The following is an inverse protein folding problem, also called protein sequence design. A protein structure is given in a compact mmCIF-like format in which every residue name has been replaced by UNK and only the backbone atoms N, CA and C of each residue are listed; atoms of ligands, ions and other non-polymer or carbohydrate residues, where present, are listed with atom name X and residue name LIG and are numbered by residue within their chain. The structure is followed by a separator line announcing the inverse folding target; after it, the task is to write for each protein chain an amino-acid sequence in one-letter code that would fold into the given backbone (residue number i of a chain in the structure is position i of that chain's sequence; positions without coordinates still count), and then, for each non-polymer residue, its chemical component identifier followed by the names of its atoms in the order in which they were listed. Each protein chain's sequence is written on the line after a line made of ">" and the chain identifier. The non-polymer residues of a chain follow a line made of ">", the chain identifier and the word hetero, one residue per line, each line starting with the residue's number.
data_IF_738843068420
#
_entry.id   IF_738843068420
#
_cell.length_a   1.000
_cell.length_b   1.000
_cell.length_c   1.000
_cell.angle_alpha   90.00
_cell.angle_beta   90.00
_cell.angle_gamma   90.00
#
_symmetry.space_group_name_H-M   'P 1'
#
loop_
_entity.id
_entity.type
_entity.pdbx_description
1 polymer ?
#
# COMPACT_ATOMS: atom_id res chain seq x y z
N UNK A 1 32.19 52.60 6.34
CA UNK A 1 30.99 52.59 5.63
C UNK A 1 30.90 50.98 5.28
N UNK A 2 30.73 50.30 6.26
CA UNK A 2 30.41 48.97 6.28
C UNK A 2 29.31 48.47 6.10
N UNK A 3 29.14 47.75 4.97
CA UNK A 3 27.99 46.73 4.19
C UNK A 3 28.31 45.47 4.68
N UNK A 4 27.09 45.78 5.58
CA UNK A 4 26.11 44.24 6.08
C UNK A 4 25.68 43.18 4.78
N UNK A 5 26.55 42.08 4.58
CA UNK A 5 26.10 41.28 3.60
C UNK A 5 24.91 40.13 4.57
N UNK A 6 23.65 40.86 4.41
CA UNK A 6 22.67 39.66 4.81
C UNK A 6 22.48 38.75 3.93
N UNK A 7 22.85 37.95 4.81
CA UNK A 7 23.10 36.25 3.96
C UNK A 7 21.40 35.86 4.06
N UNK A 8 20.86 35.91 3.44
CA UNK A 8 19.65 34.84 3.08
C UNK A 8 19.81 33.78 3.14
N UNK A 9 19.72 33.32 4.55
CA UNK A 9 19.12 31.77 4.33
C UNK A 9 18.11 31.61 3.61
N UNK A 10 18.02 31.30 2.11
CA UNK A 10 16.93 30.65 1.74
C UNK A 10 16.43 29.71 2.53
N UNK A 11 15.87 28.87 3.54
CA UNK A 11 14.76 27.81 4.17
C UNK A 11 14.12 27.56 3.23
N UNK A 12 14.48 26.91 2.02
CA UNK A 12 13.94 25.69 1.08
C UNK A 12 12.82 25.39 1.83
N UNK A 13 11.66 25.99 1.30
CA UNK A 13 10.25 25.31 2.04
C UNK A 13 10.17 24.10 1.16
N UNK A 14 10.09 22.98 2.43
CA UNK A 14 10.17 21.78 1.91
C UNK A 14 8.66 21.81 0.79
N UNK A 15 8.38 21.17 -0.32
CA UNK A 15 7.44 20.80 -1.18
C UNK A 15 6.29 20.31 0.06
N UNK A 16 5.08 20.75 0.12
CA UNK A 16 3.67 20.30 0.93
C UNK A 16 3.39 18.96 1.05
N UNK A 17 3.66 18.47 -0.05
CA UNK A 17 3.51 16.57 0.04
C UNK A 17 4.11 16.27 0.72
N UNK A 18 5.71 16.52 0.71
CA UNK A 18 6.75 15.85 1.30
C UNK A 18 6.63 15.74 3.10
N UNK A 19 5.71 17.14 2.88
CA UNK A 19 5.56 17.10 4.81
C UNK A 19 4.45 16.18 4.96
N UNK A 20 3.41 16.75 4.37
CA UNK A 20 2.20 15.67 4.42
C UNK A 20 2.71 14.24 4.28
N UNK A 21 3.50 13.64 3.60
CA UNK A 21 4.18 12.06 3.25
C UNK A 21 4.68 11.80 4.94
N UNK A 22 5.82 12.66 5.70
CA UNK A 22 6.62 12.40 6.17
C UNK A 22 5.76 12.66 7.56
N UNK A 23 4.06 13.63 7.85
CA UNK A 23 3.92 13.32 8.84
C UNK A 23 2.34 11.92 8.69
N UNK A 24 2.53 11.57 7.53
CA UNK A 24 1.36 10.11 7.48
C UNK A 24 2.14 8.82 8.00
N UNK A 25 3.59 9.22 7.93
CA UNK A 25 4.50 7.80 8.03
C UNK A 25 4.83 7.98 9.61
N UNK A 26 4.49 9.18 10.24
CA UNK A 26 4.61 9.16 12.06
C UNK A 26 3.15 9.00 12.35
N UNK A 27 2.22 8.96 11.78
CA UNK A 27 0.82 8.82 11.82
C UNK A 27 0.57 7.40 12.34
N UNK A 28 1.38 6.40 10.79
CA UNK A 28 0.96 4.87 10.76
C UNK A 28 1.52 4.42 12.09
N UNK A 29 3.32 5.18 12.58
CA UNK A 29 4.45 4.65 13.24
C UNK A 29 3.53 5.00 14.48
N UNK A 30 2.95 5.71 15.04
CA UNK A 30 1.72 6.03 16.37
C UNK A 30 0.74 5.57 16.30
N UNK A 31 0.14 4.43 15.37
CA UNK A 31 -1.07 3.81 14.97
C UNK A 31 -2.55 4.65 15.30
N UNK A 32 -2.33 5.83 14.35
CA UNK A 32 -3.29 6.61 13.99
C UNK A 32 -3.63 6.25 12.70
N UNK A 33 -3.93 5.50 11.76
CA UNK A 33 -4.07 4.79 10.40
C UNK A 33 -5.33 5.39 10.15
N UNK A 34 -6.46 6.15 10.33
CA UNK A 34 -7.49 7.26 9.61
C UNK A 34 -6.98 8.21 9.41
N UNK A 35 -5.99 8.88 10.34
CA UNK A 35 -5.24 10.22 10.26
C UNK A 35 -4.10 10.13 8.93
N UNK A 36 -3.77 9.20 9.14
CA UNK A 36 -2.42 8.61 8.20
C UNK A 36 -2.86 8.83 6.83
N UNK A 37 -4.48 8.04 6.14
CA UNK A 37 -4.72 7.51 5.36
C UNK A 37 -5.38 9.30 4.81
N UNK A 38 -6.05 10.52 5.58
CA UNK A 38 -5.89 11.63 5.18
C UNK A 38 -4.57 12.36 4.70
N UNK A 39 -3.48 12.53 5.13
CA UNK A 39 -1.90 13.07 5.40
C UNK A 39 -1.19 12.18 3.65
N UNK A 40 -1.51 10.98 3.85
CA UNK A 40 -0.84 10.12 2.46
C UNK A 40 -1.75 10.20 1.33
N UNK A 41 -3.08 10.44 1.38
CA UNK A 41 -4.13 10.64 0.24
C UNK A 41 -3.51 12.48 -0.10
N UNK A 42 -3.63 13.07 0.76
CA UNK A 42 -3.10 14.26 0.20
C UNK A 42 -1.62 14.55 -0.48
N UNK A 43 -0.45 13.63 0.06
CA UNK A 43 0.79 13.57 -1.20
C UNK A 43 0.62 12.48 -2.02
N UNK A 44 -0.54 11.53 -2.22
CA UNK A 44 -0.70 10.42 -3.56
C UNK A 44 -1.39 11.61 -4.50
N UNK A 45 -1.90 12.77 -3.55
CA UNK A 45 -3.01 13.57 -5.31
C UNK A 45 -2.15 14.25 -5.59
N UNK A 46 -0.60 15.00 -5.28
CA UNK A 46 0.14 15.84 -5.70
C UNK A 46 1.09 14.89 -6.11
N UNK A 47 1.38 13.86 -6.27
CA UNK A 47 2.24 13.29 -7.10
C UNK A 47 1.45 11.64 -7.28
N UNK A 48 0.59 11.32 -7.91
CA UNK A 48 0.47 9.78 -8.79
C UNK A 48 1.23 8.63 -8.69
N UNK A 49 2.36 9.11 -9.07
CA UNK A 49 3.12 8.17 -9.78
C UNK A 49 4.33 8.05 -8.64
N UNK A 50 4.29 8.81 -7.61
CA UNK A 50 5.59 8.38 -6.62
C UNK A 50 5.42 6.84 -6.43
N UNK A 51 6.03 6.05 -6.22
CA UNK A 51 5.41 4.75 -5.44
C UNK A 51 5.85 4.32 -3.92
N UNK A 52 6.22 5.41 -3.14
CA UNK A 52 6.34 5.41 -2.25
C UNK A 52 4.91 6.04 -1.95
N UNK A 53 4.14 7.03 -2.23
CA UNK A 53 3.48 7.84 -1.61
C UNK A 53 1.96 6.60 -1.72
N UNK A 54 1.99 6.09 -3.25
CA UNK A 54 1.17 4.97 -3.48
C UNK A 54 1.01 3.77 -2.38
N UNK A 55 2.21 2.93 -1.72
CA UNK A 55 2.31 2.16 -1.22
C UNK A 55 2.10 2.09 0.15
N UNK A 56 2.36 3.16 0.50
CA UNK A 56 1.93 3.60 2.31
C UNK A 56 0.11 4.34 2.40
N UNK A 57 -0.37 4.71 1.14
CA UNK A 57 -1.44 5.35 1.21
C UNK A 57 -2.17 3.70 1.36
N UNK A 58 -1.64 2.83 0.16
CA UNK A 58 -2.26 1.46 0.32
C UNK A 58 -2.29 0.72 1.84
N UNK A 59 -1.25 0.71 2.15
CA UNK A 59 -0.73 0.13 4.12
C UNK A 59 -1.38 0.97 5.03
N UNK A 60 -2.31 2.16 4.74
CA UNK A 60 -2.53 2.72 5.78
C UNK A 60 -4.41 2.70 5.75
N UNK A 61 -4.83 2.28 4.31
CA UNK A 61 -6.17 2.30 4.38
C UNK A 61 -5.76 0.52 4.93
N UNK A 62 -5.51 -0.33 4.34
CA UNK A 62 -5.63 -1.44 5.37
C UNK A 62 -5.27 -1.56 6.68
N UNK A 63 -4.89 -0.83 7.07
CA UNK A 63 -4.61 -0.41 8.82
C UNK A 63 -5.85 -0.13 9.35
N UNK A 64 -6.47 1.25 8.30
CA UNK A 64 -7.48 1.69 9.02
C UNK A 64 -9.11 1.04 8.37
N UNK A 65 -8.67 -0.42 8.03
CA UNK A 65 -10.14 -1.16 7.46
C UNK A 65 -11.08 -0.87 6.51
N UNK A 66 -10.13 -0.22 5.83
CA UNK A 66 -11.01 0.61 4.68
C UNK A 66 -10.60 -0.30 3.58
N UNK A 67 -11.48 0.12 2.28
CA UNK A 67 -11.37 -0.97 1.03
C UNK A 67 -10.25 -1.65 0.93
N UNK A 68 -10.28 -2.84 1.04
CA UNK A 68 -8.96 -3.92 1.32
C UNK A 68 -8.71 -4.07 -0.23
N UNK A 69 -9.77 -3.92 -1.31
CA UNK A 69 -9.69 -4.29 -2.93
C UNK A 69 -8.69 -2.91 -3.19
N UNK A 70 -8.76 -1.55 -2.73
CA UNK A 70 -7.90 -0.40 -3.46
C UNK A 70 -6.50 -0.31 -2.65
N UNK A 71 -6.47 -1.51 -1.03
CA UNK A 71 -4.86 -0.97 -0.57
C UNK A 71 -4.58 -2.01 -1.47
N UNK A 72 -4.64 -3.01 -1.77
CA UNK A 72 -3.87 -3.93 -2.07
C UNK A 72 -3.80 -4.19 -3.82
N UNK A 73 -4.60 -3.10 -4.30
CA UNK A 73 -3.88 -2.62 -5.74
C UNK A 73 -3.46 -1.47 -5.57
N UNK A 74 -2.89 -0.58 -4.79
CA UNK A 74 -1.89 0.55 -4.56
C UNK A 74 -0.40 0.08 -4.10
N UNK A 75 -0.73 -1.31 -3.49
CA UNK A 75 0.46 -1.95 -2.80
C UNK A 75 1.00 -2.53 -3.80
N UNK A 76 0.34 -3.18 -4.57
CA UNK A 76 0.84 -4.06 -6.13
C UNK A 76 1.35 -3.05 -6.85
N UNK A 77 0.80 -1.86 -7.77
CA UNK A 77 1.06 -1.02 -8.25
C UNK A 77 2.60 -0.70 -7.68
N UNK A 78 2.75 -0.44 -6.52
CA UNK A 78 4.15 0.53 -6.29
C UNK A 78 5.38 -0.97 -6.53
N UNK A 79 4.86 -2.00 -5.85
CA UNK A 79 5.72 -3.11 -6.01
C UNK A 79 5.98 -3.15 -7.48
N UNK A 80 5.54 -3.09 -8.45
CA UNK A 80 4.81 -3.15 -9.96
C UNK A 80 6.53 -1.61 -10.33
N UNK A 81 6.04 -0.61 -9.83
CA UNK A 81 6.91 0.36 -10.17
C UNK A 81 8.61 0.50 -9.35
N UNK A 82 8.60 -0.42 -8.59
CA UNK A 82 10.08 0.34 -7.60
C UNK A 82 10.29 -1.43 -7.60
N UNK A 83 10.42 -2.55 -8.20
CA UNK A 83 10.51 -4.13 -7.58
C UNK A 83 11.80 -4.03 -7.02
N UNK A 84 12.37 -3.47 -6.87
CA UNK A 84 13.92 -3.63 -5.91
C UNK A 84 13.74 -2.74 -4.38
N UNK A 85 12.73 -2.32 -4.24
CA UNK A 85 12.09 -1.41 -2.95
C UNK A 85 11.81 -2.73 -1.91
N UNK A 86 12.14 -3.61 -1.11
CA UNK A 86 11.70 -4.00 -0.04
C UNK A 86 10.61 -4.04 1.05
N UNK A 87 9.85 -2.27 1.30
CA UNK A 87 9.65 -1.63 2.12
C UNK A 87 8.31 -2.01 1.12
N UNK A 88 8.32 -2.06 0.18
CA UNK A 88 6.85 -1.77 -0.67
C UNK A 88 6.58 -3.63 -0.62
N UNK A 89 7.15 -4.39 -0.94
CA UNK A 89 7.14 -5.81 -0.42
C UNK A 89 6.31 -6.02 0.85
N UNK A 90 7.04 -5.64 1.80
CA UNK A 90 6.62 -5.86 3.06
C UNK A 90 5.04 -5.28 3.34
N UNK A 91 4.91 -3.63 2.95
CA UNK A 91 4.05 -3.18 2.72
C UNK A 91 2.02 -4.29 2.33
N UNK A 92 2.79 -4.47 0.87
CA UNK A 92 1.87 -5.55 0.31
C UNK A 92 1.78 -6.72 1.28
N UNK A 93 2.77 -7.31 2.04
CA UNK A 93 2.65 -8.60 2.48
C UNK A 93 1.70 -8.12 3.79
N UNK A 94 1.90 -7.51 4.14
CA UNK A 94 1.10 -6.31 5.99
C UNK A 94 -0.59 -6.43 5.11
N UNK A 95 -0.38 -5.78 4.37
CA UNK A 95 -2.00 -5.60 3.99
C UNK A 95 -2.44 -7.21 3.36
N UNK A 96 -1.85 -7.90 2.46
CA UNK A 96 -2.68 -9.89 2.76
C UNK A 96 -2.30 -10.17 4.48
N UNK A 97 -1.84 -9.86 5.06
CA UNK A 97 -1.92 -10.40 6.40
C UNK A 97 -3.06 -9.78 7.13
N UNK A 98 -3.54 -8.61 6.77
CA UNK A 98 -4.42 -8.04 7.51
C UNK A 98 -5.63 -8.11 6.64
N UNK A 99 -5.38 -8.16 5.34
CA UNK A 99 -7.27 -8.50 4.84
C UNK A 99 -7.36 -10.29 5.17
N UNK A 100 -6.59 -11.44 5.93
CA UNK A 100 -6.64 -12.46 6.63
C UNK A 100 -6.25 -13.51 5.79
N UNK A 101 -5.55 -12.93 4.33
CA UNK A 101 -5.10 -13.73 3.41
C UNK A 101 -3.52 -14.50 3.88
N UNK A 102 -3.02 -15.09 4.82
CA UNK A 102 -2.20 -15.51 5.23
C UNK A 102 -1.17 -16.27 4.71
N UNK A 103 -1.83 -17.13 3.43
CA UNK A 103 -1.18 -17.82 2.60
C UNK A 103 -0.45 -17.10 1.50
N UNK A 104 -1.52 -16.57 1.43
CA UNK A 104 -0.65 -15.56 -0.11
C UNK A 104 0.48 -14.33 0.78
N UNK A 105 0.38 -13.87 2.08
CA UNK A 105 1.25 -13.06 2.54
C UNK A 105 2.60 -14.01 2.63
N UNK A 106 2.19 -15.17 2.46
CA UNK A 106 3.44 -16.47 3.43
C UNK A 106 4.25 -16.63 2.08
N UNK A 107 3.59 -17.08 1.15
CA UNK A 107 3.75 -16.73 -0.35
C UNK A 107 4.53 -15.76 -1.30
N UNK A 108 4.37 -14.21 -0.82
CA UNK A 108 4.46 -12.85 -1.02
C UNK A 108 5.99 -12.95 -0.31
N UNK A 109 6.21 -13.31 1.09
CA UNK A 109 6.88 -13.51 2.14
C UNK A 109 8.20 -14.14 1.11
N UNK A 110 8.20 -15.73 0.91
CA UNK A 110 8.42 -16.11 0.27
C UNK A 110 9.55 -16.11 -1.48
N UNK A 111 8.70 -15.14 -2.20
CA UNK A 111 9.01 -14.51 -3.39
C UNK A 111 10.20 -13.78 -3.05
N UNK A 112 9.44 -12.82 -1.60
CA UNK A 112 10.94 -11.40 -1.14
C UNK A 112 11.81 -11.96 -0.66
N UNK A 113 12.05 -13.53 0.25
CA UNK A 113 13.37 -13.73 0.56
C UNK A 113 14.22 -14.69 -0.78
N UNK A 114 13.74 -14.76 -1.82
CA UNK A 114 14.16 -15.27 -3.21
C UNK A 114 14.74 -13.88 -3.77
N UNK A 115 13.98 -12.86 -3.82
CA UNK A 115 14.70 -11.61 -4.15
C UNK A 115 15.39 -10.50 -3.46
N UNK A 116 15.55 -10.83 -2.02
CA UNK A 116 16.27 -9.55 -1.49
C UNK A 116 17.35 -10.33 -0.35
N UNK A 117 17.00 -11.93 -0.30
CA UNK A 117 18.26 -12.79 0.34
C UNK A 117 17.94 -13.12 1.28
N UNK A 118 18.53 -13.10 2.79
CA UNK A 118 18.22 -13.45 4.64
C UNK A 118 18.49 -12.26 5.00
N UNK A 119 17.00 -11.31 4.67
CA UNK A 119 17.10 -9.90 5.53
C UNK A 119 16.21 -9.89 6.71
N UNK A 120 16.75 -9.67 7.31
CA UNK A 120 16.10 -9.59 8.74
C UNK A 120 14.60 -8.84 9.17
N UNK A 121 14.36 -8.53 8.10
CA UNK A 121 12.62 -7.56 8.01
C UNK A 121 11.92 -8.43 7.77
N UNK A 122 12.44 -9.10 6.72
CA UNK A 122 11.59 -10.25 6.02
C UNK A 122 11.25 -11.52 7.15
N UNK A 123 12.47 -11.93 8.33
CA UNK A 123 12.27 -12.53 9.52
C UNK A 123 11.08 -12.41 10.06
N UNK A 124 11.88 -11.17 10.49
CA UNK A 124 10.87 -10.56 11.59
C UNK A 124 9.27 -10.90 10.88
N UNK A 125 8.47 -10.46 9.58
CA UNK A 125 7.44 -10.28 9.49
C UNK A 125 6.66 -11.45 9.26
N UNK A 126 8.15 -12.73 8.72
CA UNK A 126 7.18 -13.84 8.92
C UNK A 126 6.50 -14.60 10.34
N UNK A 127 7.91 -14.31 11.06
CA UNK A 127 7.31 -14.47 12.31
C UNK A 127 5.42 -13.69 12.99
N UNK A 128 5.22 -12.74 12.29
CA UNK A 128 4.01 -11.36 12.87
C UNK A 128 2.75 -12.26 12.16
N UNK A 129 3.73 -13.04 10.64
CA UNK A 129 2.40 -13.13 9.81
C UNK A 129 1.72 -14.72 10.35
N UNK A 130 2.77 -15.43 10.75
CA UNK A 130 2.25 -16.90 11.47
C UNK A 130 1.94 -16.80 12.85
N UNK A 131 1.86 -15.81 13.51
CA UNK A 131 1.51 -15.31 14.80
C UNK A 131 0.27 -14.84 14.82
N UNK A 132 -0.34 -13.82 13.85
CA UNK A 132 -1.45 -12.96 13.89
C UNK A 132 -2.89 -14.01 13.21
N UNK A 133 -3.82 -13.73 14.20
CA UNK A 133 -4.98 -14.21 13.97
C UNK A 133 -5.54 -13.37 12.49
N UNK A 134 -6.54 -13.74 11.95
CA UNK A 134 -7.37 -12.74 11.16
C UNK A 134 -8.55 -12.63 11.79
N UNK A 135 -8.63 -10.67 11.72
CA UNK A 135 -9.73 -9.72 12.10
C UNK A 135 -11.16 -10.50 11.61
N UNK A 136 -12.01 -10.79 12.27
CA UNK A 136 -13.79 -10.94 11.72
C UNK A 136 -14.06 -10.66 10.52
N UNK A 137 -13.22 -9.27 10.77
CA UNK A 137 -14.05 -8.49 9.49
C UNK A 137 -13.47 -8.43 8.27
N UNK A 138 -12.16 -9.40 8.14
CA UNK A 138 -11.40 -9.73 7.08
C UNK A 138 -11.99 -10.82 6.43
N UNK A 139 -12.96 -11.63 7.21
CA UNK A 139 -13.66 -12.81 6.62
C UNK A 139 -14.61 -12.68 5.82
N UNK A 140 -15.42 -11.79 6.58
CA UNK A 140 -16.51 -11.67 5.66
C UNK A 140 -16.15 -10.72 4.14
N UNK A 141 -15.30 -9.82 4.65
CA UNK A 141 -14.68 -9.24 2.74
C UNK A 141 -13.86 -10.19 1.88
N UNK A 142 -13.46 -11.53 2.39
CA UNK A 142 -12.69 -12.36 1.24
C UNK A 142 -13.96 -13.43 0.49
N UNK A 143 -15.26 -13.02 1.31
CA UNK A 143 -16.23 -13.63 0.67
C UNK A 143 -16.91 -12.87 -0.37
N UNK A 144 -17.03 -12.01 -0.07
CA UNK A 144 -17.55 -10.60 -1.22
C UNK A 144 -16.52 -10.26 -2.10
N UNK A 145 -15.16 -10.36 -1.92
CA UNK A 145 -14.09 -10.28 -3.08
C UNK A 145 -14.10 -11.42 -3.84
N UNK A 146 -14.21 -12.64 -3.56
CA UNK A 146 -14.20 -13.59 -4.18
C UNK A 146 -15.79 -13.87 -5.06
N UNK A 147 -16.43 -13.55 -4.16
CA UNK A 147 -17.77 -13.37 -5.52
C UNK A 147 -17.44 -12.28 -6.66
N UNK A 148 -17.07 -10.98 -6.58
CA UNK A 148 -16.82 -9.86 -7.16
C UNK A 148 -15.64 -10.49 -8.68
N UNK A 149 -14.68 -11.13 -8.16
CA UNK A 149 -13.60 -11.53 -9.09
C UNK A 149 -14.38 -12.28 -10.04
N UNK A 150 -15.37 -13.73 -9.10
CA UNK A 150 -15.96 -14.77 -10.69
C UNK A 150 -16.73 -14.56 -11.26
N UNK A 151 -17.57 -13.33 -11.17
CA UNK A 151 -18.41 -12.31 -11.61
C UNK A 151 -17.68 -11.72 -13.33
N UNK A 152 -16.59 -11.25 -12.35
CA UNK A 152 -15.42 -10.44 -13.93
C UNK A 152 -15.08 -11.54 -14.81
N UNK A 153 -14.37 -12.68 -14.33
CA UNK A 153 -14.17 -13.79 -15.00
C UNK A 153 -15.39 -14.42 -16.07
N UNK A 154 -16.39 -14.31 -15.45
CA UNK A 154 -18.01 -15.01 -16.04
C UNK A 154 -18.50 -14.11 -17.14
N UNK A 155 -18.09 -12.84 -17.23
CA UNK A 155 -18.73 -11.55 -18.49
C UNK A 155 -18.23 -12.02 -19.57
N UNK A 156 -18.72 -12.85 -20.40
CA UNK A 156 -18.54 -12.63 -21.70
C UNK A 156 -18.10 -11.79 -22.75
N UNK A 157 -16.76 -11.52 -23.52
CA UNK A 157 -16.23 -10.24 -24.38
C UNK A 157 -17.28 -9.25 -24.71
N UNK A 158 -17.26 -7.70 -24.47
CA UNK A 158 -18.78 -7.40 -25.08
C UNK A 158 -18.55 -7.30 -26.48
N UNK A 159 -17.83 -8.06 -27.89
CA UNK A 159 -18.06 -8.30 -28.84
C UNK A 159 -19.04 -9.34 -28.84
N UNK A 160 -19.16 -10.08 -28.10
CA UNK A 160 -20.34 -11.80 -27.76
C UNK A 160 -21.76 -10.95 -27.83
N UNK A 161 -21.84 -10.11 -27.24
CA UNK A 161 -23.38 -9.73 -26.91
C UNK A 161 -23.89 -8.94 -28.22
N UNK A 162 -22.73 -8.33 -29.08
CA UNK A 162 -23.39 -8.26 -30.49
C UNK A 162 -24.12 -8.46 -31.90
N UNK A 163 -22.78 -10.10 -31.31
CA UNK A 163 -23.77 -11.10 -32.54
C UNK A 163 -25.38 -12.37 -32.07
N UNK A 164 -25.60 -12.09 -30.83
CA UNK A 164 -27.07 -12.41 -30.04
C UNK A 164 -27.79 -11.47 -30.76
N UNK A 165 -28.07 -10.48 -31.30
CA UNK A 165 -29.50 -9.31 -31.46
C UNK A 165 -29.62 -8.90 -32.92
N UNK A 166 -28.86 -9.67 -33.88
CA UNK A 166 -29.42 -10.31 -35.20
C UNK A 166 -30.05 -11.06 -35.47
#
# INVERSE_FOLDING_TARGET
>A
MTLAVVTERTTGTEPNHMVEFREGLELLKNEYPDKAVLKLRQAFESDKRNPYYISFLGLSMARAEQNWEQALDLCETAVQLKRKEIKFHLNLIEVYALAGWREKALRKLDNASKLFGDDARLKRFRAKVVERRAPRSAFLWTQAFLKSRTRQIAAPPVEARRQMKS
#
